data_IF_616546554531
#
_entry.id   IF_616546554531
#
_cell.length_a   1.000
_cell.length_b   1.000
_cell.length_c   1.000
_cell.angle_alpha   90.00
_cell.angle_beta   90.00
_cell.angle_gamma   90.00
#
_symmetry.space_group_name_H-M   'P 1'
#
loop_
_entity.id
_entity.type
_entity.pdbx_description
1 polymer ?
#
# COMPACT_ATOMS: atom_id res chain seq x y z
N UNK A 1 -21.91 48.58 -24.51
CA UNK A 1 -22.44 47.69 -23.56
C UNK A 1 -22.44 46.04 -23.55
N UNK A 2 -22.77 45.77 -22.62
CA UNK A 2 -22.97 44.57 -22.10
C UNK A 2 -21.42 43.02 -23.08
N UNK A 3 -21.56 42.14 -21.67
CA UNK A 3 -19.93 41.72 -22.00
C UNK A 3 -19.78 40.10 -21.69
N UNK A 4 -19.08 39.61 -21.17
CA UNK A 4 -19.08 38.05 -21.09
C UNK A 4 -17.95 37.51 -21.86
N UNK A 5 -17.43 36.04 -20.88
CA UNK A 5 -16.64 35.74 -19.72
C UNK A 5 -15.40 35.42 -19.77
N UNK A 6 -14.86 35.99 -19.01
CA UNK A 6 -13.72 35.40 -18.97
C UNK A 6 -13.30 33.60 -18.74
N UNK A 7 -12.46 32.89 -19.57
CA UNK A 7 -12.29 31.32 -19.83
C UNK A 7 -11.14 30.72 -18.20
N UNK A 8 -12.16 31.02 -17.25
CA UNK A 8 -11.74 30.04 -15.99
C UNK A 8 -12.48 29.09 -15.99
N UNK A 9 -11.80 28.09 -16.64
CA UNK A 9 -12.38 26.57 -16.21
C UNK A 9 -11.14 26.02 -15.65
N UNK A 10 -11.33 25.88 -14.34
CA UNK A 10 -10.70 24.79 -13.59
C UNK A 10 -10.82 23.23 -14.47
N UNK A 11 -8.88 22.55 -14.15
CA UNK A 11 -8.76 21.63 -15.11
C UNK A 11 -10.13 20.64 -14.38
N UNK A 12 -10.47 19.55 -14.96
CA UNK A 12 -11.57 18.68 -14.61
C UNK A 12 -10.36 17.95 -14.26
N UNK A 13 -11.10 17.32 -12.41
CA UNK A 13 -10.14 15.76 -12.08
C UNK A 13 -9.83 15.03 -13.22
N UNK A 14 -8.30 14.72 -13.88
CA UNK A 14 -8.57 13.11 -14.30
C UNK A 14 -8.88 12.20 -13.63
N UNK A 15 -9.59 11.80 -14.40
CA UNK A 15 -10.14 9.85 -13.86
C UNK A 15 -9.16 8.91 -13.50
N UNK A 16 -7.67 9.63 -13.77
CA UNK A 16 -6.91 8.73 -13.92
C UNK A 16 -6.59 8.50 -12.64
N UNK A 17 -6.53 9.49 -11.64
CA UNK A 17 -5.82 9.80 -10.45
C UNK A 17 -6.25 8.87 -9.55
N UNK A 18 -7.23 7.71 -9.47
CA UNK A 18 -8.03 6.83 -8.76
C UNK A 18 -7.50 5.27 -9.01
N UNK A 19 -7.29 5.10 -10.63
CA UNK A 19 -6.34 4.16 -11.39
C UNK A 19 -5.14 4.04 -11.05
N UNK A 20 -4.36 5.21 -11.02
CA UNK A 20 -2.83 5.39 -10.48
C UNK A 20 -2.42 5.00 -9.21
N UNK A 21 -3.90 5.28 -8.06
CA UNK A 21 -3.87 4.66 -6.30
C UNK A 21 -4.12 3.14 -6.26
N UNK A 22 -5.19 2.66 -7.00
CA UNK A 22 -5.21 0.88 -6.81
C UNK A 22 -3.89 0.47 -7.42
N UNK A 23 -3.18 1.05 -8.57
CA UNK A 23 -2.09 0.42 -9.34
C UNK A 23 -1.00 -0.32 -7.92
N UNK A 24 -0.81 1.25 -7.59
CA UNK A 24 0.47 1.80 -6.51
C UNK A 24 -0.09 0.76 -4.75
N UNK A 25 -1.11 0.57 -4.83
CA UNK A 25 -1.67 -0.19 -4.00
C UNK A 25 -1.28 -1.39 -3.84
N UNK A 26 -1.91 -2.06 -5.47
CA UNK A 26 -1.31 -3.72 -5.44
C UNK A 26 -0.24 -4.03 -5.57
N UNK A 27 0.52 -2.72 -6.04
CA UNK A 27 2.07 -2.90 -6.36
C UNK A 27 2.67 -3.23 -5.42
N UNK A 28 1.93 -2.39 -3.82
CA UNK A 28 2.47 -2.45 -3.00
C UNK A 28 2.54 -3.50 -2.21
N UNK A 29 1.00 -4.09 -2.22
CA UNK A 29 1.02 -5.82 -1.44
C UNK A 29 1.59 -6.65 -2.05
N UNK A 30 2.12 -6.88 -3.51
CA UNK A 30 2.68 -8.04 -3.71
C UNK A 30 4.68 -7.62 -3.49
N UNK A 31 4.88 -6.26 -3.33
CA UNK A 31 5.99 -6.35 -2.88
C UNK A 31 6.09 -6.62 -1.23
N UNK A 32 4.86 -6.47 -0.47
CA UNK A 32 5.21 -6.70 1.09
C UNK A 32 4.78 -8.14 1.26
N UNK A 33 4.49 -8.90 0.66
CA UNK A 33 4.08 -10.40 0.27
C UNK A 33 5.88 -10.97 -0.66
N UNK A 34 6.38 -9.95 -1.30
CA UNK A 34 7.74 -10.83 -1.56
C UNK A 34 9.01 -10.74 -0.43
N UNK A 35 8.82 -9.37 0.38
CA UNK A 35 9.59 -9.21 1.69
C UNK A 35 9.26 -10.03 2.70
N UNK A 36 7.96 -10.43 2.89
CA UNK A 36 7.64 -11.65 3.68
C UNK A 36 8.26 -12.96 3.71
N UNK A 37 7.86 -13.46 2.30
CA UNK A 37 8.92 -14.65 1.91
C UNK A 37 10.09 -14.80 1.98
N UNK A 38 11.08 -13.63 1.79
CA UNK A 38 12.10 -13.26 1.41
C UNK A 38 12.81 -13.58 3.32
N UNK A 39 11.90 -13.06 3.78
CA UNK A 39 12.16 -12.77 5.23
C UNK A 39 11.93 -13.73 6.49
N UNK A 40 10.92 -14.77 5.81
CA UNK A 40 10.71 -16.45 5.95
C UNK A 40 11.65 -17.30 5.81
N UNK A 41 12.33 -17.32 4.57
CA UNK A 41 13.40 -17.79 4.89
C UNK A 41 14.88 -17.57 5.04
N UNK A 42 14.71 -16.41 5.19
CA UNK A 42 16.19 -15.40 6.37
C UNK A 42 16.20 -16.07 7.72
N UNK A 43 15.13 -16.29 8.10
CA UNK A 43 14.76 -16.75 9.56
C UNK A 43 15.10 -18.12 9.85
N UNK A 44 14.97 -18.76 8.49
CA UNK A 44 14.88 -20.61 8.39
C UNK A 44 16.57 -20.76 8.35
N UNK A 45 16.48 -19.72 7.42
CA UNK A 45 18.54 -19.73 7.03
C UNK A 45 19.47 -19.40 8.53
N UNK A 46 18.80 -18.30 8.70
CA UNK A 46 19.59 -18.05 10.72
C UNK A 46 19.30 -18.98 11.45
N UNK A 47 18.03 -19.85 11.49
CA UNK A 47 18.05 -21.03 12.35
C UNK A 47 19.05 -22.21 12.29
N UNK A 48 19.32 -21.91 11.10
CA UNK A 48 20.01 -23.34 10.81
C UNK A 48 21.33 -22.60 10.83
N UNK A 49 21.86 -21.53 10.79
CA UNK A 49 23.30 -20.91 10.92
C UNK A 49 23.92 -21.15 9.46
N UNK A 50 23.14 -21.16 8.58
CA UNK A 50 23.19 -20.64 6.81
C UNK A 50 23.75 -19.24 6.85
N UNK A 51 23.21 -18.49 7.59
CA UNK A 51 23.59 -17.07 7.29
C UNK A 51 24.67 -16.86 7.64
N UNK A 52 25.63 -15.85 6.49
CA UNK A 52 26.82 -15.05 7.19
C UNK A 52 26.73 -13.61 7.50
N UNK A 53 25.24 -13.25 7.57
CA UNK A 53 24.92 -11.74 7.78
C UNK A 53 23.55 -11.68 8.57
N UNK A 54 23.73 -12.00 9.73
CA UNK A 54 22.36 -11.62 10.80
C UNK A 54 21.93 -10.94 10.65
N UNK A 55 22.60 -9.17 10.56
CA UNK A 55 22.46 -8.31 10.86
C UNK A 55 21.54 -7.86 10.18
N UNK A 56 21.50 -7.78 8.42
CA UNK A 56 20.88 -7.63 7.88
C UNK A 56 19.55 -8.36 7.20
N UNK A 57 19.64 -9.73 7.73
CA UNK A 57 18.55 -10.87 7.90
C UNK A 57 17.40 -10.34 8.50
N UNK A 58 18.14 -9.62 10.08
CA UNK A 58 17.42 -8.93 11.32
C UNK A 58 16.19 -7.99 10.24
N UNK A 59 17.04 -7.39 10.11
CA UNK A 59 16.83 -5.82 9.58
C UNK A 59 15.63 -6.04 8.37
N UNK A 60 16.08 -6.62 7.76
CA UNK A 60 15.27 -7.30 6.46
C UNK A 60 13.91 -8.18 7.08
N UNK A 61 14.04 -8.89 8.12
CA UNK A 61 12.98 -9.27 8.61
C UNK A 61 12.01 -7.80 9.61
N UNK A 62 12.39 -7.60 10.09
CA UNK A 62 11.82 -6.12 11.08
C UNK A 62 11.33 -5.37 9.96
N UNK A 63 11.87 -4.81 8.80
CA UNK A 63 10.82 -3.97 7.57
C UNK A 63 9.78 -5.17 7.09
N UNK A 64 10.11 -6.35 6.51
CA UNK A 64 8.68 -6.77 6.36
C UNK A 64 7.84 -7.04 7.90
N UNK A 65 7.97 -7.66 8.71
CA UNK A 65 6.96 -7.39 9.70
C UNK A 65 6.31 -6.01 9.88
N UNK A 66 7.35 -5.19 9.75
CA UNK A 66 6.46 -3.39 10.04
C UNK A 66 5.80 -3.55 8.80
N UNK A 67 5.91 -3.46 7.56
CA UNK A 67 5.14 -3.17 6.50
C UNK A 67 4.00 -3.57 6.38
N UNK A 68 3.75 -5.42 6.64
CA UNK A 68 3.17 -6.18 7.09
C UNK A 68 1.93 -5.54 8.15
N UNK A 69 2.32 -4.88 8.85
CA UNK A 69 1.53 -4.38 10.04
C UNK A 69 0.61 -2.82 9.12
N UNK A 70 1.28 -2.30 8.54
CA UNK A 70 1.21 -0.96 7.82
C UNK A 70 -0.06 -1.30 6.72
N UNK A 71 0.09 -2.42 6.21
CA UNK A 71 -0.28 -3.18 5.28
C UNK A 71 -1.88 -4.09 5.38
N UNK A 72 -2.12 -4.25 7.02
CA UNK A 72 -3.08 -4.49 7.38
C UNK A 72 -4.16 -3.44 8.28
N UNK A 73 -3.96 -2.47 8.29
CA UNK A 73 -4.12 -1.27 8.70
C UNK A 73 -4.98 -0.51 7.57
N UNK A 74 -3.97 -0.62 6.89
CA UNK A 74 -4.76 0.00 5.18
C UNK A 74 -5.87 -0.94 4.65
N UNK A 75 -5.61 -2.40 4.66
CA UNK A 75 -7.16 -3.73 4.78
C UNK A 75 -7.57 -2.78 5.82
N UNK A 76 -7.62 -3.05 6.75
CA UNK A 76 -8.96 -2.47 8.10
C UNK A 76 -9.78 -1.29 7.62
N UNK A 77 -8.86 -0.10 7.04
CA UNK A 77 -9.63 1.08 6.67
C UNK A 77 -10.30 0.72 5.79
N UNK A 78 -10.05 -0.18 4.27
CA UNK A 78 -10.45 -0.14 3.21
C UNK A 78 -11.98 -0.37 3.02
N UNK A 79 -12.13 -1.92 4.10
CA UNK A 79 -12.84 -2.43 4.46
C UNK A 79 -14.05 -1.55 5.35
N UNK A 80 -13.86 -0.45 6.06
CA UNK A 80 -14.61 0.27 7.18
C UNK A 80 -14.84 1.72 5.68
N UNK A 81 -14.29 1.71 5.09
CA UNK A 81 -14.70 2.81 3.69
C UNK A 81 -16.03 2.26 3.20
N UNK A 82 -15.79 1.01 2.60
CA UNK A 82 -16.45 0.04 1.70
C UNK A 82 -18.08 -0.54 2.40
N UNK A 83 -17.96 -0.49 4.11
CA UNK A 83 -19.00 -0.78 4.75
C UNK A 83 -19.84 0.76 5.23
N UNK A 84 -19.08 2.08 5.41
CA UNK A 84 -19.38 3.31 5.72
C UNK A 84 -20.07 3.44 4.39
N UNK A 85 -19.77 3.29 3.22
CA UNK A 85 -20.73 3.82 1.66
C UNK A 85 -21.46 3.05 1.85
N UNK A 86 -21.51 1.50 2.09
CA UNK A 86 -22.88 0.94 2.17
C UNK A 86 -24.11 1.56 3.06
N UNK A 87 -23.75 1.97 4.25
CA UNK A 87 -24.69 2.75 5.55
C UNK A 87 -25.31 4.29 5.74
N UNK A 88 -24.33 4.57 4.13
CA UNK A 88 -25.18 6.26 3.50
C UNK A 88 -26.21 5.75 2.31
N UNK A 89 -26.17 4.35 1.96
CA UNK A 89 -27.20 4.40 0.79
C UNK A 89 -28.83 4.09 1.62
N UNK A 90 -28.71 3.60 2.58
CA UNK A 90 -29.75 2.95 3.43
C UNK A 90 -30.69 4.03 4.25
#
# INVERSE_FOLDING_TARGET
MNPSVTKTGTPLPNTNDGLDFAQTLTKTIDEVNTQQQTSEKALADMATGQIKDLHQAAIAISKAENSMKVMLEVRNKAINAYKEILRTQV
#
